data_IF_981038727787
#
_entry.id   IF_981038727787
#
_cell.length_a   1.000
_cell.length_b   1.000
_cell.length_c   1.000
_cell.angle_alpha   90.00
_cell.angle_beta   90.00
_cell.angle_gamma   90.00
#
_symmetry.space_group_name_H-M   'P 1'
#
loop_
_entity.id
_entity.type
_entity.pdbx_description
1 polymer ?
#
# COMPACT_ATOMS: atom_id res chain seq x y z
N UNK A 1 18.23 -31.29 -15.18
CA UNK A 1 19.14 -29.44 -14.22
C UNK A 1 18.32 -29.33 -13.12
N UNK A 2 18.98 -28.38 -12.33
CA UNK A 2 18.40 -28.00 -11.08
C UNK A 2 16.82 -27.65 -11.25
N UNK A 3 16.41 -27.35 -12.53
CA UNK A 3 15.21 -26.74 -12.91
C UNK A 3 13.79 -27.89 -12.19
N UNK A 4 14.26 -28.68 -12.76
CA UNK A 4 13.21 -29.99 -12.97
C UNK A 4 13.29 -30.45 -11.50
N UNK A 5 14.38 -30.67 -10.86
CA UNK A 5 13.94 -30.68 -9.17
C UNK A 5 13.64 -29.96 -8.29
N UNK A 6 13.51 -28.38 -8.92
CA UNK A 6 12.44 -27.04 -8.16
C UNK A 6 11.22 -27.08 -8.39
N UNK A 7 11.24 -27.53 -9.62
CA UNK A 7 9.29 -27.47 -9.92
C UNK A 7 9.08 -25.99 -10.26
N UNK A 8 10.16 -25.21 -11.22
CA UNK A 8 9.80 -23.86 -11.26
C UNK A 8 9.11 -23.61 -12.62
N UNK A 9 7.72 -23.12 -12.87
CA UNK A 9 7.15 -23.42 -13.99
C UNK A 9 7.43 -21.91 -15.22
N UNK A 10 7.38 -20.56 -14.32
CA UNK A 10 7.36 -19.53 -14.54
C UNK A 10 9.00 -18.77 -14.65
N UNK A 11 9.49 -18.36 -15.82
CA UNK A 11 11.07 -18.82 -15.49
C UNK A 11 11.71 -16.90 -16.26
N UNK A 12 10.58 -15.92 -16.48
CA UNK A 12 11.56 -14.83 -16.69
C UNK A 12 12.35 -13.87 -16.24
N UNK A 13 12.13 -14.12 -14.13
CA UNK A 13 12.90 -13.69 -13.51
C UNK A 13 13.80 -13.88 -13.12
N UNK A 14 14.15 -15.13 -13.03
CA UNK A 14 15.51 -16.33 -13.08
C UNK A 14 16.19 -16.29 -14.04
N UNK A 15 15.72 -16.43 -15.01
CA UNK A 15 16.27 -15.89 -16.31
C UNK A 15 17.08 -14.94 -16.50
N UNK A 16 16.07 -13.91 -16.61
CA UNK A 16 16.87 -12.41 -16.22
C UNK A 16 18.14 -12.26 -15.61
N UNK A 17 18.39 -12.65 -14.32
CA UNK A 17 19.48 -12.62 -13.34
C UNK A 17 20.46 -13.74 -14.10
N UNK A 18 20.26 -14.76 -14.82
CA UNK A 18 21.20 -15.78 -15.53
C UNK A 18 21.52 -15.10 -16.50
N UNK A 19 20.70 -13.99 -17.05
CA UNK A 19 21.15 -13.45 -18.75
C UNK A 19 22.30 -12.24 -17.95
N UNK A 20 21.92 -11.46 -16.99
CA UNK A 20 22.72 -10.82 -16.39
C UNK A 20 23.87 -11.48 -15.60
N UNK A 21 23.80 -12.41 -15.24
CA UNK A 21 25.53 -12.91 -14.99
C UNK A 21 25.78 -13.46 -16.33
N UNK A 22 25.52 -13.68 -17.34
CA UNK A 22 25.68 -14.43 -18.23
C UNK A 22 26.96 -13.06 -19.27
N UNK A 23 26.26 -12.01 -19.25
CA UNK A 23 26.40 -10.65 -19.78
C UNK A 23 27.30 -9.92 -19.01
N UNK A 24 27.09 -10.30 -17.91
CA UNK A 24 28.16 -9.18 -17.14
C UNK A 24 29.09 -9.51 -16.25
N UNK A 25 29.08 -10.97 -15.86
CA UNK A 25 29.81 -11.87 -14.98
C UNK A 25 29.70 -11.24 -13.90
N UNK A 26 28.79 -10.72 -12.97
CA UNK A 26 28.61 -10.43 -11.97
C UNK A 26 27.57 -11.23 -11.51
N UNK A 27 27.74 -12.32 -10.29
CA UNK A 27 26.65 -12.62 -9.54
C UNK A 27 26.23 -11.92 -8.64
N UNK A 28 24.96 -12.10 -8.75
CA UNK A 28 24.19 -11.15 -6.91
C UNK A 28 23.48 -12.83 -6.45
N UNK A 29 24.04 -13.52 -5.71
CA UNK A 29 23.76 -14.16 -4.51
C UNK A 29 22.29 -13.73 -3.80
N UNK A 30 22.67 -12.38 -3.41
CA UNK A 30 20.92 -11.74 -2.83
C UNK A 30 20.20 -11.80 -3.81
N UNK A 31 20.06 -11.49 -4.99
CA UNK A 31 19.11 -11.28 -5.56
C UNK A 31 18.32 -12.89 -5.57
N UNK A 32 19.49 -13.42 -6.47
CA UNK A 32 18.94 -15.27 -6.28
C UNK A 32 18.37 -15.21 -4.95
N UNK A 33 18.67 -15.09 -3.59
CA UNK A 33 18.50 -16.08 -2.69
C UNK A 33 16.86 -14.72 -2.44
N UNK A 34 16.56 -13.87 -2.48
CA UNK A 34 15.39 -13.02 -2.48
C UNK A 34 14.37 -13.82 -3.96
N UNK A 35 14.34 -14.41 -4.77
CA UNK A 35 13.53 -14.92 -6.16
C UNK A 35 13.48 -16.44 -5.09
N UNK A 36 14.42 -17.09 -4.68
CA UNK A 36 14.07 -18.72 -3.93
C UNK A 36 13.27 -18.35 -2.74
N UNK A 37 13.19 -17.06 -1.83
CA UNK A 37 12.41 -17.20 -0.63
C UNK A 37 11.50 -16.77 -0.85
N UNK A 38 11.19 -16.06 -2.28
CA UNK A 38 9.86 -15.26 -2.46
C UNK A 38 8.94 -16.71 -3.27
N UNK A 39 10.25 -17.85 -4.16
CA UNK A 39 9.22 -18.88 -4.28
C UNK A 39 8.75 -19.91 -3.02
N UNK A 40 9.10 -19.81 -1.72
CA UNK A 40 9.19 -20.62 -1.08
C UNK A 40 7.90 -20.46 -0.32
N UNK A 41 7.69 -18.85 -0.15
CA UNK A 41 6.98 -18.11 0.49
C UNK A 41 4.98 -18.46 -0.21
N UNK A 42 5.84 -17.98 -1.51
CA UNK A 42 4.07 -18.60 -2.82
C UNK A 42 3.81 -19.98 -2.48
N UNK A 43 5.08 -20.72 -2.53
CA UNK A 43 4.65 -22.49 -2.38
C UNK A 43 3.78 -22.78 -0.90
N UNK A 44 4.46 -21.71 0.06
CA UNK A 44 3.69 -22.10 1.50
C UNK A 44 2.15 -21.71 1.42
N UNK A 45 2.27 -20.65 0.64
CA UNK A 45 0.57 -19.68 0.81
C UNK A 45 -0.44 -20.63 -0.04
N UNK A 46 0.35 -21.19 -1.37
CA UNK A 46 -0.17 -22.21 -2.12
C UNK A 46 -0.84 -23.66 -1.26
N UNK A 47 -0.38 -23.85 -0.28
CA UNK A 47 -0.32 -25.21 0.21
C UNK A 47 -0.75 -25.25 1.08
N UNK A 48 -0.98 -23.82 2.06
CA UNK A 48 -2.40 -23.53 3.15
C UNK A 48 -3.21 -23.58 2.51
N UNK A 49 -3.62 -22.48 1.12
CA UNK A 49 -4.89 -22.06 0.53
C UNK A 49 -5.51 -23.31 0.21
N UNK A 50 -4.90 -24.35 -0.17
CA UNK A 50 -5.06 -25.61 -0.77
C UNK A 50 -5.38 -26.80 0.45
N UNK A 51 -5.06 -26.64 1.70
CA UNK A 51 -5.30 -27.37 2.84
C UNK A 51 -6.83 -26.41 3.17
N UNK A 52 -6.85 -25.30 3.38
CA UNK A 52 -8.30 -24.52 3.65
C UNK A 52 -9.24 -25.27 2.77
N UNK A 53 -9.35 -25.23 1.21
CA UNK A 53 -9.97 -25.36 0.57
C UNK A 53 -10.59 -26.53 0.60
N UNK A 54 -9.23 -27.64 0.31
CA UNK A 54 -9.76 -28.96 1.11
C UNK A 54 -10.82 -29.59 2.24
N UNK A 55 -10.23 -28.80 3.17
CA UNK A 55 -11.05 -28.74 4.64
C UNK A 55 -12.40 -28.52 4.29
N UNK A 56 -12.90 -27.45 4.10
CA UNK A 56 -14.02 -26.60 3.32
C UNK A 56 -14.57 -27.88 2.51
N UNK A 57 -14.39 -28.10 1.33
CA UNK A 57 -14.64 -29.53 0.81
C UNK A 57 -15.28 -30.36 1.16
N UNK A 58 -14.31 -31.03 2.84
CA UNK A 58 -14.85 -31.98 3.01
C UNK A 58 -15.96 -31.83 3.98
N UNK A 59 -15.41 -30.44 5.25
CA UNK A 59 -16.90 -30.43 5.78
C UNK A 59 -18.19 -29.91 5.32
N UNK A 60 -18.00 -29.59 4.01
CA UNK A 60 -19.27 -29.52 3.23
C UNK A 60 -19.99 -30.81 2.56
N UNK A 61 -19.25 -31.72 2.02
CA UNK A 61 -19.90 -32.83 1.40
C UNK A 61 -19.17 -34.15 2.19
N UNK A 62 -18.35 -33.92 2.90
CA UNK A 62 -17.81 -35.63 3.62
C UNK A 62 -19.09 -35.90 4.96
N UNK A 63 -20.02 -36.04 4.86
CA UNK A 63 -21.04 -36.83 5.87
C UNK A 63 -20.60 -37.51 6.86
N UNK A 64 -19.61 -38.57 6.18
CA UNK A 64 -19.36 -39.73 7.17
C UNK A 64 -18.14 -39.55 8.33
N UNK A 65 -17.37 -38.16 8.08
CA UNK A 65 -16.69 -37.97 8.79
C UNK A 65 -17.26 -37.40 10.00
N UNK A 66 -16.51 -37.53 11.06
CA UNK A 66 -16.87 -36.85 12.73
C UNK A 66 -16.34 -36.02 12.95
N UNK A 67 -17.22 -35.22 13.67
CA UNK A 67 -17.17 -33.64 14.04
C UNK A 67 -15.69 -33.53 14.43
N UNK A 68 -14.85 -34.71 15.27
CA UNK A 68 -13.68 -34.44 16.15
C UNK A 68 -12.80 -35.16 14.63
N UNK A 69 -12.71 -35.46 13.90
CA UNK A 69 -12.13 -35.40 12.52
C UNK A 69 -11.80 -34.70 12.14
N UNK A 70 -12.76 -33.61 11.60
CA UNK A 70 -12.71 -32.55 11.01
C UNK A 70 -12.23 -31.25 11.83
N UNK A 71 -12.27 -31.45 13.48
CA UNK A 71 -11.65 -30.26 14.53
C UNK A 71 -9.90 -30.60 14.38
N UNK A 72 -10.00 -31.88 13.89
CA UNK A 72 -8.39 -31.97 14.36
C UNK A 72 -7.46 -31.56 13.39
N UNK A 73 -8.20 -31.68 11.79
CA UNK A 73 -7.55 -31.20 10.67
C UNK A 73 -7.38 -29.68 10.80
N UNK A 74 -8.49 -28.82 11.43
CA UNK A 74 -8.56 -27.22 11.42
C UNK A 74 -7.62 -27.28 12.26
N UNK A 75 -7.10 -27.73 13.50
CA UNK A 75 -6.67 -27.24 14.13
C UNK A 75 -5.01 -27.02 13.43
N UNK A 76 -4.55 -27.92 12.34
CA UNK A 76 -3.59 -27.69 11.40
C UNK A 76 -3.64 -26.85 11.12
N UNK A 77 -4.44 -26.19 10.83
CA UNK A 77 -4.88 -25.14 9.92
C UNK A 77 -4.74 -23.66 10.71
N UNK A 78 -4.63 -23.82 12.23
CA UNK A 78 -4.73 -22.50 12.71
C UNK A 78 -2.59 -22.12 12.60
N UNK A 79 -1.80 -22.69 12.82
CA UNK A 79 -0.61 -22.39 12.37
C UNK A 79 -0.49 -21.83 11.17
N UNK A 80 -0.91 -21.94 9.80
CA UNK A 80 -0.89 -21.19 8.99
C UNK A 80 -1.84 -20.35 8.45
N UNK A 81 -3.05 -19.70 9.21
CA UNK A 81 -3.82 -18.73 9.04
C UNK A 81 -3.26 -17.80 8.46
N UNK A 82 -2.39 -17.00 8.68
CA UNK A 82 -1.30 -16.25 8.01
C UNK A 82 -1.15 -15.79 7.02
N UNK A 83 -1.18 -17.11 5.91
CA UNK A 83 -0.89 -17.35 4.75
C UNK A 83 -2.33 -17.25 4.21
N UNK A 84 -3.45 -17.03 4.70
CA UNK A 84 -5.03 -17.48 3.90
C UNK A 84 -5.22 -16.18 3.89
N UNK A 85 -6.19 -16.06 2.73
CA UNK A 85 -6.74 -14.37 2.88
C UNK A 85 -8.33 -14.49 3.24
N UNK A 86 -8.50 -13.12 4.01
CA UNK A 86 -9.52 -12.94 5.00
C UNK A 86 -10.72 -13.75 4.74
N UNK A 87 -11.04 -13.90 3.21
CA UNK A 87 -12.37 -14.18 3.44
C UNK A 87 -12.75 -16.03 3.76
N UNK A 88 -11.48 -16.52 3.17
CA UNK A 88 -11.29 -17.75 3.82
C UNK A 88 -11.15 -17.99 4.90
N UNK A 89 -10.07 -16.76 5.81
CA UNK A 89 -10.61 -17.20 7.00
C UNK A 89 -11.97 -17.14 7.92
N UNK A 90 -12.32 -15.90 7.64
CA UNK A 90 -13.98 -15.79 8.03
C UNK A 90 -14.97 -17.01 7.60
N UNK A 91 -15.01 -17.26 6.32
CA UNK A 91 -15.64 -18.56 6.19
C UNK A 91 -15.00 -20.36 7.33
N UNK A 92 -13.67 -20.05 7.41
CA UNK A 92 -13.45 -21.42 8.03
C UNK A 92 -13.80 -20.90 9.49
N UNK A 93 -13.84 -19.83 10.30
CA UNK A 93 -14.65 -19.53 11.52
C UNK A 93 -16.17 -19.85 11.71
N UNK A 94 -17.05 -19.37 10.02
CA UNK A 94 -18.26 -19.28 10.39
C UNK A 94 -18.56 -20.64 10.32
N UNK A 95 -17.67 -21.49 9.43
CA UNK A 95 -18.04 -23.62 9.20
C UNK A 95 -17.39 -23.75 10.90
N UNK A 96 -16.71 -23.68 11.31
CA UNK A 96 -16.31 -24.38 12.85
C UNK A 96 -16.79 -24.17 13.50
N UNK A 97 -17.50 -22.84 13.81
CA UNK A 97 -19.26 -21.92 14.74
C UNK A 97 -20.18 -22.70 14.76
N UNK A 98 -20.42 -23.28 13.50
CA UNK A 98 -21.30 -24.74 13.82
C UNK A 98 -21.16 -26.12 14.15
N UNK A 99 -20.14 -26.36 13.97
CA UNK A 99 -19.63 -27.93 14.63
C UNK A 99 -19.60 -27.51 16.78
N UNK A 100 -19.96 -28.88 17.16
CA UNK A 100 -19.76 -28.79 18.81
C UNK A 100 -17.94 -28.61 19.06
N UNK A 101 -17.98 -27.76 19.16
CA UNK A 101 -16.37 -27.87 19.74
C UNK A 101 -15.55 -26.75 18.78
N UNK A 102 -16.17 -26.68 18.05
CA UNK A 102 -15.31 -26.12 16.70
C UNK A 102 -15.18 -23.91 16.78
N UNK A 103 -15.86 -23.52 17.72
CA UNK A 103 -15.89 -22.12 17.96
C UNK A 103 -14.58 -21.66 18.78
N UNK A 104 -14.20 -22.18 19.70
CA UNK A 104 -12.48 -22.02 19.90
C UNK A 104 -11.54 -22.27 18.98
N UNK A 105 -11.51 -23.08 17.98
CA UNK A 105 -10.69 -23.01 16.91
C UNK A 105 -10.65 -22.19 15.59
N UNK A 106 -11.95 -21.55 15.45
CA UNK A 106 -12.44 -20.13 14.38
C UNK A 106 -12.03 -18.84 15.29
N UNK A 107 -12.06 -19.24 16.63
CA UNK A 107 -11.81 -18.26 17.12
C UNK A 107 -10.22 -17.81 16.80
N UNK A 108 -9.33 -18.76 17.16
CA UNK A 108 -8.39 -18.65 17.32
C UNK A 108 -6.92 -18.39 16.13
N UNK A 109 -8.15 -18.96 14.89
CA UNK A 109 -8.17 -18.83 13.09
C UNK A 109 -8.04 -17.42 13.05
N UNK A 110 -8.88 -16.93 13.61
CA UNK A 110 -8.49 -15.46 13.53
C UNK A 110 -7.76 -14.58 14.13
N UNK A 111 -7.60 -14.87 15.52
CA UNK A 111 -6.76 -14.28 16.15
C UNK A 111 -5.51 -14.47 15.71
N UNK A 112 -4.84 -15.68 15.40
CA UNK A 112 -3.46 -15.85 14.53
C UNK A 112 -3.54 -15.09 13.43
N UNK A 113 -4.67 -14.91 12.53
CA UNK A 113 -4.60 -14.00 11.38
C UNK A 113 -3.96 -12.24 11.60
N UNK A 114 -5.14 -12.21 12.66
CA UNK A 114 -5.16 -10.57 12.90
C UNK A 114 -3.92 -10.41 13.71
N UNK A 115 -3.44 -11.51 14.50
CA UNK A 115 -2.06 -10.80 14.99
C UNK A 115 -1.08 -10.58 14.04
N UNK A 116 -1.11 -12.04 12.92
CA UNK A 116 0.21 -11.53 11.71
C UNK A 116 0.12 -10.40 10.85
N UNK A 117 -1.34 -10.03 10.83
CA UNK A 117 -1.43 -9.01 10.25
C UNK A 117 -1.50 -7.47 10.29
N UNK A 118 -1.39 -7.38 12.03
CA UNK A 118 -1.25 -6.07 12.73
C UNK A 118 0.59 -6.29 12.68
N UNK A 119 1.23 -7.14 12.83
CA UNK A 119 2.53 -7.25 13.21
C UNK A 119 3.43 -6.82 11.70
N UNK A 120 2.53 -7.12 10.63
CA UNK A 120 3.50 -6.96 9.27
C UNK A 120 3.53 -5.50 8.89
N UNK A 121 4.66 -4.91 8.50
CA UNK A 121 4.68 -4.09 7.78
C UNK A 121 4.15 -3.58 6.60
N UNK A 122 2.57 -2.90 6.62
CA UNK A 122 2.08 -2.53 5.11
C UNK A 122 1.89 -1.15 4.58
N UNK A 123 2.63 -1.28 3.54
CA UNK A 123 2.64 0.37 2.59
C UNK A 123 1.70 0.29 2.18
N UNK A 124 0.76 -0.38 1.91
CA UNK A 124 -0.72 -0.27 0.95
C UNK A 124 -1.62 -1.61 1.55
N UNK A 125 -2.91 -0.87 1.57
CA UNK A 125 -4.15 -1.73 2.07
C UNK A 125 -4.76 -1.64 1.06
N UNK A 126 -5.09 -2.35 0.04
CA UNK A 126 -6.43 -2.01 -0.90
C UNK A 126 -7.31 -2.57 -0.44
N UNK A 127 -8.56 -1.84 -1.19
CA UNK A 127 -9.75 -1.70 -0.39
C UNK A 127 -10.84 -2.83 -1.60
N UNK A 128 -9.93 -3.64 -2.45
CA UNK A 128 -10.80 -4.11 -3.33
C UNK A 128 -11.23 -5.39 -3.14
N UNK A 129 -12.34 -4.74 -2.60
CA UNK A 129 -13.42 -5.99 -2.40
C UNK A 129 -14.38 -6.06 -3.14
N UNK A 130 -14.53 -5.88 -4.35
CA UNK A 130 -15.37 -5.93 -5.27
C UNK A 130 -16.73 -6.45 -5.55
N UNK A 131 -17.05 -7.45 -4.73
CA UNK A 131 -18.12 -8.22 -4.61
C UNK A 131 -18.74 -8.72 -3.04
N UNK A 132 -18.05 -7.31 -2.21
CA UNK A 132 -18.84 -6.87 -0.64
C UNK A 132 -18.80 -8.08 -0.61
N UNK A 133 -17.82 -9.08 0.04
CA UNK A 133 -17.75 -10.64 0.61
C UNK A 133 -18.16 -10.16 2.25
N UNK A 134 -18.73 -11.02 2.95
CA UNK A 134 -18.71 -10.48 4.11
C UNK A 134 -17.13 -10.88 4.86
N UNK A 135 -17.05 -10.71 5.67
CA UNK A 135 -15.61 -10.53 6.31
C UNK A 135 -15.54 -10.32 7.89
N UNK A 136 -15.20 -11.57 8.38
CA UNK A 136 -15.39 -11.54 10.46
C UNK A 136 -15.28 -10.05 11.12
N UNK A 137 -16.03 -9.56 12.01
CA UNK A 137 -15.86 -8.27 12.66
C UNK A 137 -14.28 -7.66 12.92
N UNK A 138 -13.55 -8.62 13.65
CA UNK A 138 -12.32 -8.94 14.01
C UNK A 138 -11.39 -7.98 13.19
N UNK A 139 -11.37 -8.82 11.84
CA UNK A 139 -10.37 -8.91 10.75
C UNK A 139 -10.62 -7.24 10.06
N UNK A 140 -12.15 -7.04 10.14
CA UNK A 140 -12.29 -6.11 9.41
C UNK A 140 -11.62 -4.45 10.58
N UNK A 141 -12.15 -4.78 11.66
CA UNK A 141 -11.40 -3.80 12.92
C UNK A 141 -9.92 -3.42 12.63
N UNK A 142 -9.03 -4.31 12.47
CA UNK A 142 -7.48 -5.00 12.09
C UNK A 142 -7.16 -4.11 10.58
N UNK A 143 -8.19 -4.12 10.10
CA UNK A 143 -7.56 -4.18 8.62
C UNK A 143 -8.13 -2.61 8.37
N UNK A 144 -9.13 -1.80 9.27
CA UNK A 144 -9.43 -0.36 9.55
C UNK A 144 -8.18 0.24 10.36
N UNK A 145 -8.03 0.02 11.30
CA UNK A 145 -6.95 0.52 12.14
C UNK A 145 -5.89 0.40 11.68
N UNK A 146 -5.56 -0.57 10.95
CA UNK A 146 -4.16 -0.53 9.83
C UNK A 146 -4.27 0.33 9.13
N UNK A 147 -5.14 0.22 8.31
CA UNK A 147 -5.63 1.09 7.14
C UNK A 147 -5.29 2.53 7.46
N UNK A 148 -5.79 3.02 8.42
CA UNK A 148 -5.65 4.79 9.23
C UNK A 148 -4.13 4.71 9.36
N UNK A 149 -3.36 4.41 10.03
CA UNK A 149 -1.98 3.90 10.15
C UNK A 149 -1.24 4.18 9.23
N UNK A 150 -1.96 3.85 8.14
CA UNK A 150 -1.01 3.54 6.62
C UNK A 150 -1.70 4.98 6.19
N UNK A 151 -2.33 4.96 5.91
CA UNK A 151 -3.11 6.73 5.80
C UNK A 151 -2.61 7.86 6.65
N UNK A 152 -2.44 7.49 7.81
CA UNK A 152 -1.63 8.81 8.65
C UNK A 152 -0.08 8.78 8.26
N UNK A 153 0.49 7.97 7.73
CA UNK A 153 1.70 7.94 7.10
C UNK A 153 2.13 8.12 5.66
N UNK A 154 1.31 7.88 5.26
CA UNK A 154 0.88 8.61 3.43
C UNK A 154 1.36 10.25 3.34
N UNK A 155 2.31 10.99 3.13
CA UNK A 155 2.92 12.19 2.55
C UNK A 155 2.01 12.28 1.23
N UNK A 156 2.29 13.95 1.38
CA UNK A 156 1.97 14.53 -0.07
C UNK A 156 2.86 14.21 -1.23
N UNK A 157 4.02 13.74 -0.83
CA UNK A 157 5.12 13.16 -2.07
C UNK A 157 4.24 12.07 -2.62
N UNK A 158 4.25 10.87 -1.39
CA UNK A 158 3.47 9.46 -1.73
C UNK A 158 2.80 9.85 -2.48
N UNK A 159 1.38 10.48 -2.24
CA UNK A 159 -0.12 10.87 -3.05
C UNK A 159 0.22 11.64 -4.51
N UNK A 160 1.62 12.36 -4.59
CA UNK A 160 1.61 13.27 -5.59
C UNK A 160 1.97 12.34 -7.06
N UNK A 161 2.85 11.20 -6.47
CA UNK A 161 4.16 10.50 -7.19
C UNK A 161 2.79 8.65 -7.53
N UNK A 162 2.00 8.67 -6.87
CA UNK A 162 1.06 7.62 -7.20
C UNK A 162 0.28 8.06 -8.18
N UNK A 163 -0.22 9.38 -7.79
CA UNK A 163 -1.26 9.94 -9.17
C UNK A 163 -0.23 10.59 -10.43
N UNK A 164 0.62 10.75 -10.02
CA UNK A 164 1.28 10.68 -11.55
C UNK A 164 1.96 9.10 -12.14
N UNK A 165 2.15 8.34 -11.49
CA UNK A 165 2.26 7.03 -12.10
C UNK A 165 0.87 6.69 -12.72
N UNK A 166 -0.08 6.64 -12.00
CA UNK A 166 -1.31 5.51 -11.78
C UNK A 166 -2.23 6.62 -12.38
N UNK A 167 -2.08 8.28 -12.88
CA UNK A 167 -3.27 8.60 -13.35
C UNK A 167 -4.57 8.53 -12.06
N UNK A 168 -4.60 8.32 -11.89
CA UNK A 168 -5.63 7.81 -10.21
C UNK A 168 -5.37 8.21 -9.18
N UNK A 169 -6.38 8.35 -8.18
CA UNK A 169 -5.85 8.55 -6.97
C UNK A 169 -6.92 7.59 -5.96
N UNK A 170 -6.53 6.94 -5.08
CA UNK A 170 -7.88 6.72 -4.31
C UNK A 170 -7.67 7.23 -3.02
N UNK A 171 -8.87 6.95 -1.87
CA UNK A 171 -8.91 7.10 -0.28
C UNK A 171 -7.81 7.84 0.24
N UNK A 172 -6.42 6.94 -0.25
CA UNK A 172 -5.72 7.26 0.88
C UNK A 172 -4.39 8.80 0.54
N UNK A 173 -4.81 8.52 -1.08
CA UNK A 173 -3.91 9.96 -1.35
C UNK A 173 -5.34 11.34 -1.33
N UNK A 174 -6.43 11.07 -1.13
CA UNK A 174 -7.32 12.02 -0.97
C UNK A 174 -6.99 12.50 0.84
N UNK A 175 -7.06 11.64 1.31
CA UNK A 175 -6.46 11.57 2.85
C UNK A 175 -5.41 12.47 3.22
N UNK A 176 -4.54 11.90 1.99
CA UNK A 176 -2.68 12.64 2.66
C UNK A 176 -2.95 14.07 1.96
N UNK A 177 -3.23 14.29 0.74
CA UNK A 177 -3.69 15.75 0.68
C UNK A 177 -4.59 16.68 1.59
N UNK A 178 -5.43 16.60 1.80
CA UNK A 178 -6.35 16.90 2.68
C UNK A 178 -5.76 17.17 3.59
N UNK A 179 -5.09 16.24 4.29
CA UNK A 179 -4.82 16.62 5.78
C UNK A 179 -3.08 17.95 5.77
N UNK A 180 -2.38 17.28 4.36
CA UNK A 180 -1.36 18.31 3.97
C UNK A 180 -1.20 19.57 4.59
N UNK A 181 -0.56 20.18 5.34
CA UNK A 181 -0.35 21.79 5.68
C UNK A 181 0.67 22.53 4.74
N UNK A 182 0.79 23.47 4.80
CA UNK A 182 1.95 24.51 4.13
C UNK A 182 3.16 24.01 4.56
N UNK A 183 3.43 23.94 6.06
CA UNK A 183 4.54 23.59 6.92
C UNK A 183 4.99 22.02 5.90
N UNK A 184 4.24 20.81 5.54
CA UNK A 184 4.55 19.58 5.32
C UNK A 184 5.09 19.92 4.21
N UNK A 185 4.61 20.67 2.94
CA UNK A 185 4.94 21.38 1.61
C UNK A 185 6.37 22.10 1.73
N UNK A 186 6.33 22.63 2.69
CA UNK A 186 7.94 23.32 2.41
C UNK A 186 8.91 22.25 3.11
N UNK A 187 8.89 21.46 4.22
CA UNK A 187 9.41 20.27 4.25
C UNK A 187 9.48 19.43 3.18
N UNK A 188 8.87 19.08 3.16
CA UNK A 188 8.97 18.10 1.23
C UNK A 188 9.41 18.80 0.40
N UNK A 189 9.11 19.87 -0.09
CA UNK A 189 10.05 20.49 -0.98
C UNK A 189 11.42 20.75 -0.97
N UNK A 190 12.33 20.79 -0.08
CA UNK A 190 12.97 21.49 0.96
C UNK A 190 14.52 20.03 0.95
N UNK A 191 13.11 18.55 1.15
CA UNK A 191 13.91 17.43 1.74
C UNK A 191 14.61 16.71 0.53
N UNK A 192 13.58 16.95 -0.50
CA UNK A 192 13.63 15.86 -2.02
C UNK A 192 14.80 16.05 -2.83
N UNK A 193 15.07 14.68 -3.07
CA UNK A 193 15.96 14.89 -4.11
C UNK A 193 15.94 15.50 -5.29
N UNK A 194 16.63 15.96 -6.72
CA UNK A 194 16.09 16.28 -7.70
C UNK A 194 15.14 15.79 -8.51
N UNK A 195 15.49 14.32 -8.86
CA UNK A 195 14.36 13.43 -9.60
C UNK A 195 13.12 13.48 -9.46
N UNK A 196 12.40 13.58 -7.96
CA UNK A 196 11.60 13.59 -6.96
C UNK A 196 11.17 14.97 -7.59
N UNK A 197 11.63 15.52 -7.15
CA UNK A 197 11.20 16.96 -7.30
C UNK A 197 11.09 17.84 -8.75
N UNK A 198 11.95 17.03 -9.75
CA UNK A 198 11.31 17.13 -11.07
C UNK A 198 10.10 16.87 -11.30
N UNK A 199 9.05 15.70 -10.46
CA UNK A 199 8.00 15.20 -10.58
C UNK A 199 7.02 15.64 -9.99
N UNK A 200 7.15 15.79 -9.19
CA UNK A 200 6.41 16.64 -8.13
C UNK A 200 5.83 18.10 -8.31
N UNK A 201 6.63 18.88 -8.55
CA UNK A 201 6.65 20.25 -9.21
C UNK A 201 5.93 20.24 -10.31
N UNK A 202 6.05 19.81 -11.32
CA UNK A 202 4.68 20.06 -12.32
C UNK A 202 3.59 19.33 -12.26
N UNK A 203 3.63 18.23 -11.11
CA UNK A 203 2.18 17.84 -10.80
C UNK A 203 1.48 18.93 -9.90
N UNK A 204 2.11 18.85 -9.44
CA UNK A 204 1.49 20.11 -8.45
C UNK A 204 0.86 21.25 -9.14
N UNK A 205 1.52 21.89 -9.70
CA UNK A 205 1.40 23.18 -10.78
C UNK A 205 -0.39 22.68 -11.43
N UNK A 206 -0.07 21.51 -12.40
CA UNK A 206 -1.46 21.03 -12.98
C UNK A 206 -2.48 20.94 -12.32
N UNK A 207 -2.01 20.24 -10.72
CA UNK A 207 -3.40 20.47 -10.15
C UNK A 207 -4.07 22.05 -9.63
N UNK A 208 -2.98 22.54 -9.36
CA UNK A 208 -2.87 24.21 -9.31
C UNK A 208 -3.38 24.98 -10.58
N UNK A 209 -3.51 24.26 -11.39
CA UNK A 209 -4.25 24.71 -12.75
C UNK A 209 -5.50 24.17 -13.03
N UNK A 210 -5.92 23.47 -12.57
CA UNK A 210 -7.36 22.22 -12.31
C UNK A 210 -7.98 22.58 -11.28
N UNK A 211 -7.88 23.61 -10.31
CA UNK A 211 -8.39 23.54 -8.79
C UNK A 211 -9.78 23.47 -8.74
N UNK A 212 -10.37 23.82 -9.37
CA UNK A 212 -12.08 23.69 -10.14
C UNK A 212 -12.46 21.97 -9.81
N UNK A 213 -11.21 21.41 -10.57
CA UNK A 213 -11.62 19.78 -10.44
C UNK A 213 -10.65 19.18 -9.12
N UNK A 214 -9.90 19.51 -8.91
CA UNK A 214 -8.76 18.77 -8.02
C UNK A 214 -8.88 19.09 -6.37
N UNK A 215 -9.84 20.35 -5.90
CA UNK A 215 -9.91 21.06 -4.52
C UNK A 215 -11.11 20.09 -4.09
N UNK A 216 -12.01 19.98 -4.83
CA UNK A 216 -13.56 19.27 -4.34
C UNK A 216 -12.84 17.79 -3.59
N UNK A 217 -11.93 17.11 -4.64
CA UNK A 217 -10.47 16.27 -3.81
C UNK A 217 -10.10 16.39 -2.94
N UNK A 218 -9.06 17.30 -2.96
CA UNK A 218 -8.01 17.49 -1.90
C UNK A 218 -7.46 18.38 -0.98
N UNK A 219 -9.31 19.37 -1.06
CA UNK A 219 -9.57 20.34 -0.36
C UNK A 219 -8.66 22.08 -0.35
N UNK A 220 -8.04 21.97 0.61
CA UNK A 220 -6.81 22.99 0.41
C UNK A 220 -5.46 22.71 0.20
N UNK A 221 -4.89 21.62 -0.02
CA UNK A 221 -3.94 21.45 -0.16
C UNK A 221 -3.04 22.01 -1.42
N UNK A 222 -3.79 22.59 -2.70
CA UNK A 222 -3.73 22.97 -3.77
C UNK A 222 -2.91 24.57 -3.24
N UNK A 223 -3.69 25.38 -2.36
CA UNK A 223 -3.57 26.47 -1.78
C UNK A 223 -2.15 26.31 -1.00
N UNK A 224 -1.98 25.47 -0.03
CA UNK A 224 -1.16 25.28 1.08
C UNK A 224 0.53 25.41 0.27
N UNK A 225 0.07 24.24 -0.88
CA UNK A 225 1.48 24.17 -1.91
C UNK A 225 1.80 25.48 -2.34
N UNK A 226 1.03 26.67 -3.11
CA UNK A 226 1.11 27.96 -2.97
C UNK A 226 1.91 28.64 -2.03
N UNK A 227 1.51 28.57 -1.10
CA UNK A 227 1.74 29.25 0.11
C UNK A 227 3.53 29.09 0.39
N UNK A 228 3.70 27.86 0.65
CA UNK A 228 4.72 27.10 0.76
C UNK A 228 5.82 27.26 -0.58
N UNK A 229 5.14 27.44 -1.68
CA UNK A 229 6.39 27.97 -3.04
C UNK A 229 6.53 29.40 -2.79
N UNK A 230 5.50 30.29 -2.15
CA UNK A 230 5.84 31.46 -1.14
C UNK A 230 7.33 31.69 -0.78
N UNK A 231 6.70 31.13 0.92
CA UNK A 231 7.53 31.27 1.77
C UNK A 231 9.36 30.87 0.80
N UNK A 232 9.30 29.89 0.34
CA UNK A 232 10.83 28.96 0.15
C UNK A 232 11.14 30.58 -1.13
N UNK A 233 10.43 30.86 -2.08
CA UNK A 233 10.81 31.89 -2.81
C UNK A 233 11.56 32.76 -2.12
N UNK A 234 10.80 33.58 -1.10
CA UNK A 234 11.35 34.83 -0.64
C UNK A 234 12.50 34.46 0.50
N UNK A 235 12.98 33.29 1.03
CA UNK A 235 13.91 32.83 1.68
C UNK A 235 14.59 32.85 1.14
N UNK A 236 15.82 33.48 1.60
CA UNK A 236 17.49 34.19 1.21
C UNK A 236 18.39 33.58 1.92
N UNK A 237 18.63 32.01 2.19
CA UNK A 237 18.45 31.35 2.86
C UNK A 237 19.19 29.95 1.87
N UNK A 238 17.94 29.75 0.93
CA UNK A 238 17.84 28.93 -0.41
C UNK A 238 18.21 29.50 -1.70
N UNK A 239 18.63 30.44 -2.07
CA UNK A 239 18.72 31.23 -3.04
C UNK A 239 18.00 30.06 -4.60
N UNK A 240 19.34 29.08 -4.99
CA UNK A 240 18.96 28.45 -5.58
C UNK A 240 17.50 27.29 -5.48
N UNK A 241 16.66 27.23 -4.44
CA UNK A 241 15.90 26.59 -4.58
C UNK A 241 14.60 27.43 -4.97
N UNK A 242 14.64 28.99 -3.99
CA UNK A 242 13.77 29.49 -4.60
C UNK A 242 13.97 30.17 -6.05
N UNK A 243 14.78 30.27 -6.67
CA UNK A 243 15.17 31.07 -8.35
C UNK A 243 14.64 29.27 -9.02
N UNK A 244 14.67 27.88 -8.71
CA UNK A 244 14.00 26.79 -9.76
C UNK A 244 12.31 27.41 -9.09
N UNK A 245 12.16 27.23 -7.86
CA UNK A 245 10.67 27.55 -7.77
C UNK A 245 9.82 28.55 -8.67
N UNK A 246 10.56 30.12 -8.54
CA UNK A 246 9.98 30.73 -9.61
C UNK A 246 10.41 30.77 -10.94
N UNK A 247 11.35 30.11 -11.87
CA UNK A 247 11.04 29.48 -13.36
C UNK A 247 9.86 28.35 -13.10
N UNK A 248 9.51 27.53 -12.05
CA UNK A 248 8.37 26.55 -12.66
C UNK A 248 7.06 27.06 -12.47
N UNK A 249 6.91 28.47 -12.41
CA UNK A 249 6.15 29.11 -11.81
C UNK A 249 5.92 30.46 -13.53
N UNK A 250 6.78 30.59 -13.80
CA UNK A 250 7.28 31.33 -15.17
C UNK A 250 6.06 31.01 -16.44
N UNK A 251 5.59 32.05 -16.80
CA UNK A 251 4.70 32.08 -18.27
C UNK A 251 3.30 31.17 -17.54
N UNK A 252 2.71 31.29 -16.68
CA UNK A 252 1.27 30.35 -16.03
C UNK A 252 0.47 32.06 -15.40
N UNK A 253 -1.07 31.78 -15.11
CA UNK A 253 -1.31 32.76 -14.19
C UNK A 253 -1.17 32.61 -12.32
N UNK A 254 -0.08 31.51 -12.20
CA UNK A 254 0.10 31.18 -11.06
C UNK A 254 1.34 32.02 -10.31
N UNK A 255 2.07 32.91 -11.57
CA UNK A 255 3.51 33.58 -11.72
C UNK A 255 2.78 35.09 -10.50
N UNK A 256 1.70 35.44 -10.80
CA UNK A 256 0.91 36.61 -9.72
C UNK A 256 0.50 35.74 -8.58
N UNK A 257 -0.23 34.74 -8.52
CA UNK A 257 -0.30 34.11 -6.63
C UNK A 257 0.72 34.17 -5.86
N UNK A 258 2.26 33.59 -6.70
CA UNK A 258 3.30 33.47 -6.31
C UNK A 258 3.64 34.89 -5.59
N UNK A 259 3.39 36.24 -6.41
CA UNK A 259 3.90 37.60 -6.28
C UNK A 259 2.73 38.16 -5.24
N UNK A 260 1.58 37.60 -5.10
CA UNK A 260 0.07 38.15 -4.66
C UNK A 260 0.34 37.93 -2.94
N UNK A 261 0.75 36.06 -2.66
CA UNK A 261 0.94 35.83 -1.68
C UNK A 261 2.12 36.47 -1.07
N UNK A 262 3.17 37.20 -1.09
CA UNK A 262 4.12 37.49 -0.76
C UNK A 262 3.82 39.17 -0.14
N UNK A 263 2.80 39.66 -0.44
CA UNK A 263 1.73 40.65 -0.06
C UNK A 263 1.37 40.38 1.32
N UNK A 264 1.79 41.29 2.50
CA UNK A 264 1.09 41.12 3.88
C UNK A 264 -0.07 41.86 3.59
N UNK A 265 -1.24 40.67 4.13
CA UNK A 265 -2.72 41.34 4.51
C UNK A 265 -2.50 42.16 5.56
N UNK A 266 -2.94 43.87 4.94
CA UNK A 266 -3.24 44.82 5.64
C UNK A 266 -4.47 44.42 6.24
N UNK A 267 -4.68 44.21 7.63
CA UNK A 267 -5.88 44.72 7.98
C UNK A 267 -6.20 45.84 8.38
N UNK A 268 -7.04 46.03 7.69
CA UNK A 268 -8.62 47.30 8.20
C UNK A 268 -9.50 46.58 9.15
#
# INVERSE_FOLDING_TARGET
MLMEQLRIYVCGEFESVLIDFLESGLFSAEQVQTIVDRFVAEREAMHANSAANAFMERAFWEHQLSDAELLAEAEKLVGSSNLLDPYLVTQLSETLSQMPGGRPLGDAIIEAWTSAFEAAEHTDIGDDNPFSRRVHPAIKDVVDRVSVKVQERATVVDACMFINSHKTWGTRQQVAMKRATCADFDVSIRTMDSGTLRVFMPQMIKMCLQRETYDKHFGSATQHFIDACCAISEDTSVPKLGAIIKHFFTGNWLEGELTRASSPKKTD
#
